data_IF_983112063143
#
_entry.id   IF_983112063143
#
_cell.length_a   1.000
_cell.length_b   1.000
_cell.length_c   1.000
_cell.angle_alpha   90.00
_cell.angle_beta   90.00
_cell.angle_gamma   90.00
#
_symmetry.space_group_name_H-M   'P 1'
#
loop_
_entity.id
_entity.type
_entity.pdbx_description
1 polymer ?
#
# COMPACT_ATOMS: atom_id res chain seq x y z
N UNK A 1 4.70 -9.62 -25.69
CA UNK A 1 3.87 -9.14 -24.58
C UNK A 1 5.20 -8.31 -23.55
N UNK A 2 5.88 -7.15 -23.79
CA UNK A 2 6.77 -7.14 -22.71
C UNK A 2 5.87 -6.19 -21.70
N UNK A 3 5.91 -7.25 -20.67
CA UNK A 3 5.29 -6.73 -19.03
C UNK A 3 6.55 -5.25 -18.53
N UNK A 4 5.68 -3.85 -18.53
CA UNK A 4 6.88 -2.92 -18.27
C UNK A 4 7.14 -3.14 -16.47
N UNK A 5 8.31 -4.28 -16.44
CA UNK A 5 8.57 -4.33 -14.83
C UNK A 5 8.81 -3.50 -13.77
N UNK A 6 9.16 -2.20 -14.34
CA UNK A 6 9.27 -1.24 -13.84
C UNK A 6 8.29 -0.31 -12.91
N UNK A 7 6.95 -0.46 -13.39
CA UNK A 7 5.59 -0.13 -12.70
C UNK A 7 5.46 -0.74 -11.61
N UNK A 8 5.22 -1.61 -11.49
CA UNK A 8 4.78 -2.62 -10.40
C UNK A 8 5.37 -2.42 -9.29
N UNK A 9 7.10 -2.30 -9.21
CA UNK A 9 8.05 -2.80 -8.22
C UNK A 9 7.78 -1.25 -7.20
N UNK A 10 7.24 -1.28 -5.72
CA UNK A 10 7.57 -0.39 -5.25
C UNK A 10 8.90 0.06 -4.70
N UNK A 11 9.87 0.18 -5.67
CA UNK A 11 11.16 0.44 -5.58
C UNK A 11 11.34 0.85 -4.24
N UNK A 12 12.38 1.24 -3.49
CA UNK A 12 13.03 2.23 -2.44
C UNK A 12 12.47 4.11 -2.82
N UNK A 13 12.80 4.00 -4.03
CA UNK A 13 12.80 5.23 -4.70
C UNK A 13 11.61 5.41 -5.00
N UNK A 14 10.41 4.66 -4.97
CA UNK A 14 8.92 5.70 -4.67
C UNK A 14 7.83 6.07 -3.63
N UNK A 15 8.80 5.51 -2.57
CA UNK A 15 8.24 5.99 -1.11
C UNK A 15 8.38 7.50 -0.66
N UNK A 16 9.05 8.06 -1.92
CA UNK A 16 9.54 9.46 -1.58
C UNK A 16 8.58 10.67 -1.99
N UNK A 17 7.65 10.10 -2.94
CA UNK A 17 6.09 10.49 -3.33
C UNK A 17 4.83 10.13 -3.27
N UNK A 18 4.50 9.45 -1.94
CA UNK A 18 2.88 9.39 -1.06
C UNK A 18 2.13 10.07 -0.70
N UNK A 19 1.01 9.76 -1.72
CA UNK A 19 0.14 11.18 -1.38
C UNK A 19 -1.01 9.75 -0.54
N UNK A 20 -1.13 10.27 0.49
CA UNK A 20 -2.03 9.88 1.49
C UNK A 20 -3.56 9.78 0.85
N UNK A 21 -4.82 9.42 0.60
CA UNK A 21 -6.01 9.74 0.87
C UNK A 21 -6.54 9.07 1.74
N UNK A 22 -7.01 10.01 2.71
CA UNK A 22 -7.80 9.19 3.82
C UNK A 22 -9.38 10.18 3.98
N UNK A 23 -10.00 9.05 4.30
CA UNK A 23 -11.55 9.61 4.46
C UNK A 23 -12.93 9.11 5.21
N UNK A 24 -13.49 9.76 6.25
CA UNK A 24 -14.26 9.08 7.02
C UNK A 24 -16.36 8.64 6.60
N UNK A 25 -16.14 10.13 5.28
CA UNK A 25 -16.96 10.27 4.49
C UNK A 25 -17.10 9.39 3.38
N UNK A 26 -18.53 8.43 3.54
CA UNK A 26 -18.83 8.06 1.86
C UNK A 26 -19.75 8.61 1.47
N UNK A 27 -19.88 8.78 0.55
CA UNK A 27 -21.98 8.94 -0.13
C UNK A 27 -21.95 9.99 -1.49
N UNK A 28 -20.68 10.72 -1.76
CA UNK A 28 -20.90 12.30 -2.81
C UNK A 28 -20.28 11.51 -4.01
N UNK A 29 -20.61 12.53 -5.12
CA UNK A 29 -20.34 11.97 -6.60
C UNK A 29 -18.52 12.63 -6.81
N UNK A 30 -18.69 14.00 -5.63
CA UNK A 30 -17.33 14.65 -5.34
C UNK A 30 -16.12 13.39 -4.82
N UNK A 31 -17.00 12.48 -4.31
CA UNK A 31 -15.65 11.64 -3.43
C UNK A 31 -14.49 11.02 -4.50
N UNK A 32 -14.77 10.90 -6.00
CA UNK A 32 -13.67 10.49 -6.26
C UNK A 32 -12.96 11.80 -6.90
N UNK A 33 -13.66 12.94 -7.08
CA UNK A 33 -13.00 13.90 -8.10
C UNK A 33 -12.02 14.36 -6.87
N UNK A 34 -12.51 14.62 -5.31
CA UNK A 34 -11.33 15.00 -4.73
C UNK A 34 -10.60 13.97 -4.08
N UNK A 35 -10.51 12.95 -4.20
CA UNK A 35 -9.38 11.60 -3.90
C UNK A 35 -8.05 11.53 -5.12
N UNK A 36 -9.30 11.91 -6.25
CA UNK A 36 -8.31 11.97 -7.44
C UNK A 36 -7.28 13.05 -7.51
N UNK A 37 -7.79 14.30 -7.16
CA UNK A 37 -6.66 15.61 -6.99
C UNK A 37 -5.25 14.84 -6.78
N UNK A 38 -5.05 14.32 -5.96
CA UNK A 38 -3.75 13.68 -5.66
C UNK A 38 -2.93 12.68 -6.89
N UNK A 39 -3.88 12.26 -7.65
CA UNK A 39 -3.08 12.43 -9.20
C UNK A 39 -2.79 12.79 -10.32
N UNK A 40 -3.38 14.06 -10.10
CA UNK A 40 -3.04 14.99 -11.05
C UNK A 40 -1.90 15.79 -10.38
N UNK A 41 -0.89 15.78 -9.19
CA UNK A 41 -0.04 15.98 -9.42
C UNK A 41 1.61 14.92 -9.74
N UNK A 42 2.09 15.33 -10.85
CA UNK A 42 3.08 14.39 -11.64
C UNK A 42 3.91 13.89 -10.57
N UNK A 43 4.86 14.62 -9.43
CA UNK A 43 5.53 13.89 -8.57
C UNK A 43 5.23 12.63 -7.70
N UNK A 44 3.58 12.43 -7.73
CA UNK A 44 3.04 11.61 -7.17
C UNK A 44 2.67 10.09 -7.85
N UNK A 45 3.62 9.30 -7.19
CA UNK A 45 3.31 7.95 -8.38
C UNK A 45 2.97 6.86 -7.25
N UNK A 46 2.49 6.97 -6.19
CA UNK A 46 1.64 6.05 -5.44
C UNK A 46 0.89 6.82 -4.19
N UNK A 47 -0.21 6.28 -4.23
CA UNK A 47 -1.23 6.54 -3.43
C UNK A 47 -1.99 5.24 -2.67
N UNK A 48 -2.00 5.67 -1.51
CA UNK A 48 -2.99 4.66 -0.20
C UNK A 48 -3.90 4.83 -0.04
N UNK A 49 -5.18 4.43 -0.10
CA UNK A 49 -6.14 4.78 -0.15
C UNK A 49 -6.73 3.52 1.22
N UNK A 50 -6.59 4.18 2.66
CA UNK A 50 -6.83 3.70 3.90
C UNK A 50 -8.77 3.07 4.05
N UNK A 51 -9.62 4.01 3.69
CA UNK A 51 -10.86 3.60 3.98
C UNK A 51 -11.44 2.26 3.34
N UNK A 52 -12.34 1.92 3.99
CA UNK A 52 -13.51 0.82 3.81
C UNK A 52 -14.72 0.56 3.48
N UNK A 53 -14.84 -0.07 2.37
CA UNK A 53 -16.29 -0.17 2.02
C UNK A 53 -16.45 0.92 1.24
N UNK A 54 -15.04 1.92 0.17
CA UNK A 54 -15.46 1.70 -1.10
C UNK A 54 -16.60 1.11 -1.95
N UNK A 55 -17.48 2.10 -2.21
CA UNK A 55 -18.32 1.22 -3.66
C UNK A 55 -17.95 0.69 -5.17
N UNK A 56 -17.83 -0.82 -4.91
CA UNK A 56 -16.68 -0.75 -6.03
C UNK A 56 -16.86 -0.36 -7.43
N UNK A 57 -17.98 -0.33 -7.57
CA UNK A 57 -17.76 1.04 -9.42
C UNK A 57 -17.12 2.18 -9.12
N UNK A 58 -16.72 2.67 -8.18
CA UNK A 58 -15.73 3.81 -7.73
C UNK A 58 -14.10 3.35 -7.44
N UNK A 59 -14.38 2.18 -6.89
CA UNK A 59 -12.70 1.51 -6.87
C UNK A 59 -12.04 1.75 -8.50
N UNK A 60 -13.20 0.76 -9.37
CA UNK A 60 -12.94 0.51 -10.42
C UNK A 60 -12.67 1.58 -11.31
N UNK A 61 -13.53 2.53 -11.26
CA UNK A 61 -13.24 4.21 -11.90
C UNK A 61 -11.56 5.19 -11.52
N UNK A 62 -11.68 4.55 -10.01
CA UNK A 62 -9.95 5.12 -9.40
C UNK A 62 -9.25 4.40 -10.24
N UNK A 63 -9.39 2.71 -10.14
CA UNK A 63 -7.86 1.92 -10.81
C UNK A 63 -7.94 2.34 -12.30
N UNK A 64 -8.72 2.68 -12.93
CA UNK A 64 -8.83 3.13 -14.42
C UNK A 64 -8.44 4.29 -14.39
N UNK A 65 -8.14 4.78 -13.44
CA UNK A 65 -7.42 6.58 -13.69
C UNK A 65 -5.92 6.31 -13.41
N UNK A 66 -5.72 6.09 -12.09
CA UNK A 66 -4.44 4.96 -11.80
C UNK A 66 -3.31 4.86 -13.20
N UNK A 67 -4.24 3.58 -13.86
CA UNK A 67 -3.61 3.12 -14.80
C UNK A 67 -3.74 4.20 -16.11
N UNK A 68 -4.58 5.07 -16.16
CA UNK A 68 -4.07 5.68 -17.55
C UNK A 68 -3.00 7.14 -17.01
N UNK A 69 -2.88 7.07 -15.61
CA UNK A 69 -1.53 8.46 -15.03
C UNK A 69 -0.27 7.19 -14.59
N UNK A 70 -0.30 6.06 -14.33
CA UNK A 70 0.80 5.80 -13.91
C UNK A 70 1.29 5.72 -12.39
N UNK A 71 0.09 6.00 -12.07
CA UNK A 71 -0.57 6.06 -10.15
C UNK A 71 -0.08 4.44 -9.56
N UNK A 72 0.83 3.91 -8.61
CA UNK A 72 -0.12 2.76 -7.87
C UNK A 72 -0.55 3.32 -7.13
N UNK A 73 -1.62 2.29 -7.01
CA UNK A 73 -2.37 2.33 -5.54
C UNK A 73 -2.60 1.08 -4.63
N UNK A 74 -2.25 1.55 -3.39
CA UNK A 74 -1.87 0.07 -2.10
C UNK A 74 -3.41 0.68 -1.50
N UNK A 75 -4.55 -0.20 -1.31
CA UNK A 75 -5.45 -0.35 -0.80
C UNK A 75 -6.75 -0.50 -2.35
N UNK A 76 -8.16 -0.38 -1.90
CA UNK A 76 -8.62 0.57 -0.83
C UNK A 76 -8.75 -0.64 0.11
N UNK A 77 -9.52 -0.20 1.69
CA UNK A 77 -9.58 -1.33 2.79
C UNK A 77 -7.58 -1.63 3.12
N UNK A 78 -7.06 -0.71 3.52
CA UNK A 78 -5.49 -1.16 3.75
C UNK A 78 -5.19 -0.54 4.76
N UNK A 79 -4.26 -0.84 5.62
CA UNK A 79 -3.52 -0.13 6.15
C UNK A 79 -2.11 0.09 5.89
N UNK A 80 -1.74 -0.26 4.70
CA UNK A 80 -0.87 0.36 4.18
C UNK A 80 0.43 -0.89 3.92
N UNK A 81 1.23 -0.35 4.52
CA UNK A 81 2.41 -1.24 4.81
C UNK A 81 3.93 -0.43 5.17
N UNK A 82 5.08 -1.23 5.20
CA UNK A 82 6.06 -0.96 5.48
C UNK A 82 7.48 -1.56 4.89
N UNK A 83 8.42 -0.34 5.13
CA UNK A 83 9.72 -0.82 4.56
C UNK A 83 10.76 -0.66 5.42
N UNK A 84 10.89 -1.52 6.58
CA UNK A 84 12.18 -1.53 7.67
C UNK A 84 13.44 -0.92 6.99
N UNK A 85 13.49 0.05 8.08
CA UNK A 85 14.53 1.34 8.02
C UNK A 85 14.32 2.37 6.83
N UNK A 86 13.31 2.43 6.43
CA UNK A 86 13.36 3.33 5.50
C UNK A 86 11.84 4.09 5.79
N UNK A 87 10.47 3.22 5.19
CA UNK A 87 8.94 4.43 5.39
C UNK A 87 8.16 3.19 6.01
N UNK A 88 6.88 3.57 6.39
CA UNK A 88 6.12 2.79 7.14
C UNK A 88 5.04 4.26 6.50
N UNK A 89 3.41 3.16 5.89
CA UNK A 89 2.61 3.82 5.77
C UNK A 89 2.03 3.63 7.07
N UNK A 90 1.32 5.35 7.31
CA UNK A 90 0.49 5.45 9.09
C UNK A 90 0.58 4.23 9.53
N UNK A 91 -0.54 3.98 10.04
CA UNK A 91 -0.21 3.09 11.12
C UNK A 91 0.29 1.69 11.42
N UNK A 92 1.12 1.39 10.13
CA UNK A 92 1.23 0.04 9.77
C UNK A 92 2.34 -0.57 10.93
N UNK A 93 1.87 -1.30 11.35
CA UNK A 93 3.30 -2.28 12.31
C UNK A 93 2.74 -0.99 13.99
N UNK A 94 1.85 -0.63 14.19
CA UNK A 94 1.11 -0.21 15.36
C UNK A 94 2.19 1.04 16.26
N UNK A 95 2.52 0.49 17.50
CA UNK A 95 3.45 1.61 18.36
C UNK A 95 4.99 0.94 18.14
N UNK A 96 5.61 1.67 18.42
CA UNK A 96 7.10 1.80 18.67
C UNK A 96 7.54 0.19 19.32
N UNK A 97 6.98 -0.03 20.66
CA UNK A 97 7.06 -1.24 21.17
C UNK A 97 7.08 -2.54 20.08
N UNK A 98 6.22 -2.85 19.06
CA UNK A 98 5.66 -3.34 18.49
C UNK A 98 6.87 -3.50 16.88
N UNK A 99 7.43 -1.87 16.83
CA UNK A 99 8.75 -2.27 15.85
C UNK A 99 10.11 -2.63 16.10
N UNK A 100 10.42 -2.26 17.60
CA UNK A 100 11.07 -3.01 17.99
C UNK A 100 11.43 -4.08 18.47
N UNK A 101 10.06 -5.03 18.83
CA UNK A 101 10.08 -6.27 19.10
C UNK A 101 10.31 -7.05 17.79
N UNK A 102 9.46 -6.62 16.71
CA UNK A 102 9.28 -7.10 15.46
C UNK A 102 10.73 -6.54 14.76
N UNK A 103 11.53 -6.07 14.89
CA UNK A 103 13.02 -5.89 14.79
C UNK A 103 12.90 -4.55 12.75
N UNK A 104 11.59 -3.99 12.67
CA UNK A 104 11.01 -2.96 12.24
C UNK A 104 11.78 -2.50 11.78
N UNK A 105 12.98 -1.48 12.32
CA UNK A 105 13.79 -0.39 12.72
C UNK A 105 15.04 -0.69 11.13
N UNK A 106 15.29 -2.28 11.01
CA UNK A 106 15.97 -2.34 10.32
C UNK A 106 15.77 -3.54 8.86
N UNK A 107 16.27 -3.23 7.83
CA UNK A 107 15.62 -4.05 6.66
C UNK A 107 16.30 -5.44 6.92
N UNK A 108 15.40 -6.84 6.86
CA UNK A 108 15.97 -7.83 6.59
C UNK A 108 16.28 -8.78 5.24
N UNK A 109 15.92 -9.79 4.95
CA UNK A 109 15.76 -10.44 3.49
C UNK A 109 14.33 -10.97 3.16
N UNK A 110 13.22 -10.69 4.31
CA UNK A 110 12.09 -11.53 3.80
C UNK A 110 11.14 -10.51 3.31
N UNK A 111 10.31 -10.78 1.53
CA UNK A 111 8.99 -9.60 1.57
C UNK A 111 8.26 -10.35 1.64
N UNK A 112 7.19 -9.47 2.11
CA UNK A 112 5.79 -10.44 1.73
C UNK A 112 4.61 -9.35 1.59
N UNK A 113 3.68 -9.71 0.35
CA UNK A 113 2.37 -9.27 0.84
C UNK A 113 0.97 -9.99 1.06
N UNK A 114 0.25 -8.93 1.55
CA UNK A 114 -0.94 -9.54 2.44
C UNK A 114 -2.58 -8.94 1.89
N UNK A 115 -3.19 -9.16 1.92
CA UNK A 115 -4.71 -8.41 1.89
C UNK A 115 -5.20 -7.81 3.57
N UNK A 116 -4.79 -8.65 4.47
CA UNK A 116 -5.46 -8.13 5.46
C UNK A 116 -4.25 -7.29 6.71
N UNK A 117 -5.03 -6.05 7.12
CA UNK A 117 -3.71 -5.49 7.75
C UNK A 117 -2.78 -6.08 8.90
N UNK A 118 -4.53 -6.71 9.80
CA UNK A 118 -4.16 -6.95 11.32
C UNK A 118 -2.95 -8.51 10.82
N UNK A 119 -3.51 -9.43 9.93
CA UNK A 119 -2.11 -10.46 9.49
C UNK A 119 -0.93 -9.82 9.11
N UNK A 120 -0.97 -8.54 8.30
CA UNK A 120 0.77 -8.05 7.93
C UNK A 120 1.31 -7.55 9.37
N UNK A 121 0.81 -7.44 10.43
CA UNK A 121 1.43 -7.48 11.18
C UNK A 121 2.08 -8.49 12.22
N UNK A 122 1.24 -9.58 11.74
CA UNK A 122 1.50 -11.31 12.27
C UNK A 122 2.54 -11.61 11.62
N UNK A 123 2.49 -11.63 10.36
CA UNK A 123 3.51 -11.90 9.35
C UNK A 123 4.81 -11.27 10.07
N UNK A 124 5.19 -9.99 10.20
CA UNK A 124 6.15 -8.98 10.35
C UNK A 124 6.55 -9.68 12.39
N UNK A 125 6.31 -10.40 13.10
CA UNK A 125 6.01 -10.92 14.15
C UNK A 125 7.14 -12.15 13.98
N UNK A 126 6.12 -13.25 13.12
CA UNK A 126 6.43 -14.13 12.57
C UNK A 126 7.98 -13.91 11.42
N UNK A 127 8.37 -13.56 10.77
CA UNK A 127 9.15 -13.21 10.09
C UNK A 127 10.22 -13.03 11.22
N UNK A 128 9.94 -12.11 11.85
CA UNK A 128 11.06 -11.28 12.86
C UNK A 128 12.01 -12.53 13.75
N UNK A 129 10.94 -13.52 14.01
CA UNK A 129 11.82 -14.51 14.92
C UNK A 129 12.25 -15.63 14.36
N UNK A 130 11.85 -16.25 13.04
CA UNK A 130 12.12 -17.18 12.17
C UNK A 130 12.91 -16.80 11.15
N UNK A 131 13.45 -15.85 11.06
CA UNK A 131 14.22 -15.11 9.82
C UNK A 131 15.18 -13.95 10.13
N UNK A 132 15.71 -13.43 9.22
CA UNK A 132 17.13 -12.12 9.64
C UNK A 132 15.97 -10.36 9.72
N UNK A 133 14.53 -11.06 8.83
CA UNK A 133 13.75 -9.31 9.19
C UNK A 133 13.15 -9.74 8.06
N UNK A 134 11.80 -8.38 8.16
CA UNK A 134 11.05 -7.74 6.67
C UNK A 134 11.89 -7.04 6.17
N UNK A 135 12.12 -7.32 4.87
CA UNK A 135 12.53 -6.30 3.69
C UNK A 135 11.66 -5.20 3.26
N UNK A 136 10.37 -5.77 3.09
CA UNK A 136 9.04 -5.14 2.60
C UNK A 136 8.08 -5.89 2.91
N UNK A 137 7.17 -5.12 3.59
CA UNK A 137 5.89 -5.56 4.04
C UNK A 137 4.41 -5.04 3.02
N UNK A 138 3.75 -5.07 2.62
CA UNK A 138 2.44 -4.34 1.88
C UNK A 138 1.32 -5.38 1.90
N UNK A 139 -0.18 -4.65 2.35
CA UNK A 139 -1.44 -4.88 2.48
C UNK A 139 -1.83 -4.28 1.48
N UNK A 140 -2.25 -5.06 0.46
CA UNK A 140 -3.03 -4.34 -1.18
C UNK A 140 -4.73 -4.26 -0.57
N UNK A 141 -5.03 -4.61 0.77
CA UNK A 141 -6.46 -4.76 1.28
C UNK A 141 -7.53 -5.71 1.04
N UNK A 142 -8.47 -5.42 1.28
CA UNK A 142 -9.83 -6.63 1.57
C UNK A 142 -10.51 -6.17 0.82
N UNK A 143 -11.03 -5.57 0.13
CA UNK A 143 -12.10 -4.56 -1.25
C UNK A 143 -11.79 -5.66 -2.44
N UNK A 144 -13.00 -6.32 -3.00
CA UNK A 144 -12.84 -6.73 -4.35
C UNK A 144 -12.02 -6.62 -5.32
N UNK A 145 -11.90 -5.31 -5.36
CA UNK A 145 -10.85 -4.57 -7.09
C UNK A 145 -10.12 -4.39 -5.86
N UNK A 146 -8.83 -4.76 -5.34
CA UNK A 146 -7.49 -3.99 -5.10
C UNK A 146 -6.57 -2.90 -6.08
N UNK A 147 -6.35 -2.18 -5.81
CA UNK A 147 -6.25 -0.98 -6.47
C UNK A 147 -4.40 -2.02 -7.51
N UNK A 148 -3.59 -2.64 -6.34
CA UNK A 148 -2.67 -3.59 -6.79
C UNK A 148 -2.66 -4.64 -6.81
N UNK A 149 -2.41 -5.48 -7.17
CA UNK A 149 -2.43 -7.31 -7.09
C UNK A 149 -1.54 -7.70 -6.33
N UNK A 150 -1.52 -8.96 -6.07
CA UNK A 150 -0.09 -9.72 -5.47
C UNK A 150 0.69 -9.66 -7.16
N UNK A 151 0.67 -10.21 -8.07
CA UNK A 151 1.36 -10.28 -8.52
C UNK A 151 2.10 -9.42 -8.35
N UNK A 152 1.71 -7.75 -8.88
CA UNK A 152 2.29 -6.64 -8.95
C UNK A 152 3.35 -6.29 -8.10
N UNK A 153 3.30 -6.98 -7.22
CA UNK A 153 4.44 -6.63 -5.69
C UNK A 153 5.36 -7.91 -5.54
N UNK A 154 5.59 -8.59 -6.10
CA UNK A 154 6.17 -10.56 -6.25
C UNK A 154 6.92 -10.00 -7.88
N UNK A 155 6.52 -8.63 -9.16
CA UNK A 155 7.85 -8.43 -9.90
C UNK A 155 8.56 -7.61 -9.33
#
# INVERSE_FOLDING_TARGET
MLVDSHRYRISTKNFINIGQAVSEEYGNENWCKDRTKAMQHPQINTIVIIAEGIPENMTRKIIKLADTRGVNIIGPATVGGIKPGCFKIGNTAGMIDNIIDSKLYRPGSVAYVSRSGGMSNELNNIISKDADGVCEGVAIGGDRYPGTTFIDHLM
#
